data_IF_111712540383
#
_entry.id   IF_111712540383
#
_cell.length_a   1.000
_cell.length_b   1.000
_cell.length_c   1.000
_cell.angle_alpha   90.00
_cell.angle_beta   90.00
_cell.angle_gamma   90.00
#
_symmetry.space_group_name_H-M   'P 1'
#
loop_
_entity.id
_entity.type
_entity.pdbx_description
1 polymer ?
#
# COMPACT_ATOMS: atom_id res chain seq x y z
N UNK A 1 9.04 -17.03 3.42
CA UNK A 1 7.82 -17.13 2.92
C UNK A 1 7.16 -16.27 1.92
N UNK A 2 6.37 -16.42 0.91
CA UNK A 2 6.12 -15.48 -0.03
C UNK A 2 4.57 -14.97 0.30
N UNK A 3 4.18 -13.96 0.33
CA UNK A 3 2.91 -13.15 1.33
C UNK A 3 2.47 -12.54 -0.27
N UNK A 4 2.65 -11.61 -1.32
CA UNK A 4 2.92 -10.76 -2.42
C UNK A 4 1.11 -10.75 -2.13
N UNK A 5 0.32 -11.78 -2.21
CA UNK A 5 -1.29 -11.79 -2.73
C UNK A 5 -1.71 -11.55 -1.38
N UNK A 6 -1.21 -11.45 -0.08
CA UNK A 6 -1.92 -11.37 0.50
C UNK A 6 -2.11 -9.80 1.09
N UNK A 7 -0.76 -9.37 1.25
CA UNK A 7 -0.53 -7.79 1.36
C UNK A 7 -1.24 -6.89 -0.13
N UNK A 8 -1.74 -7.76 -1.39
CA UNK A 8 -2.29 -6.84 -2.34
C UNK A 8 -3.47 -7.13 -1.94
N UNK A 9 -3.90 -7.58 -1.14
CA UNK A 9 -5.84 -7.94 -0.64
C UNK A 9 -6.33 -7.37 0.43
N UNK A 10 -5.84 -7.63 1.31
CA UNK A 10 -6.16 -6.83 2.49
C UNK A 10 -5.50 -6.99 3.90
N UNK A 11 -5.08 -6.52 4.92
CA UNK A 11 -4.85 -6.64 5.85
C UNK A 11 -5.11 -7.75 6.89
N UNK A 12 -6.32 -8.57 7.21
CA UNK A 12 -6.64 -9.17 8.12
C UNK A 12 -5.71 -10.68 7.47
N UNK A 13 -5.33 -11.04 5.80
CA UNK A 13 -4.73 -11.40 5.25
C UNK A 13 -3.56 -11.65 5.31
N UNK A 14 -2.66 -10.93 5.40
CA UNK A 14 -1.14 -10.48 6.20
C UNK A 14 -1.54 -10.83 7.68
N UNK A 15 -2.19 -10.39 8.29
CA UNK A 15 -1.83 -10.81 9.62
C UNK A 15 -2.50 -12.14 10.20
N UNK A 16 -3.31 -13.07 9.33
CA UNK A 16 -3.04 -14.22 9.23
C UNK A 16 -1.72 -15.17 9.51
N UNK A 17 -1.16 -14.66 7.67
CA UNK A 17 -0.36 -15.54 7.84
C UNK A 17 0.70 -15.28 8.36
N UNK A 18 0.97 -14.22 9.67
CA UNK A 18 2.22 -13.52 10.17
C UNK A 18 1.79 -14.43 11.30
N UNK A 19 0.85 -14.49 11.88
CA UNK A 19 0.20 -15.23 13.19
C UNK A 19 0.35 -16.62 12.65
N UNK A 20 0.14 -16.83 11.72
CA UNK A 20 0.02 -18.36 11.85
C UNK A 20 1.58 -19.29 11.43
N UNK A 21 2.31 -17.94 11.52
CA UNK A 21 3.97 -18.82 11.28
C UNK A 21 4.86 -17.89 12.13
N UNK A 22 4.04 -16.94 13.30
CA UNK A 22 4.89 -16.21 14.12
C UNK A 22 4.10 -16.27 15.56
N UNK A 23 4.63 -16.27 16.45
CA UNK A 23 3.79 -15.90 18.19
C UNK A 23 3.69 -14.31 17.78
N UNK A 24 2.77 -13.49 17.20
CA UNK A 24 2.94 -12.67 17.23
C UNK A 24 1.37 -12.40 18.03
N UNK A 25 1.47 -10.97 18.90
CA UNK A 25 0.35 -10.35 19.31
C UNK A 25 0.04 -8.84 18.63
N UNK A 26 -1.14 -8.82 18.43
CA UNK A 26 -1.89 -7.58 18.26
C UNK A 26 -3.28 -7.49 18.78
N UNK A 27 -3.56 -6.06 18.84
CA UNK A 27 -4.83 -6.33 18.68
C UNK A 27 -5.53 -5.29 17.51
N UNK A 28 -6.66 -5.88 17.27
CA UNK A 28 -7.79 -5.14 16.35
C UNK A 28 -8.67 -4.38 17.17
N UNK A 29 -8.02 -2.90 16.15
CA UNK A 29 -9.14 -1.34 16.23
C UNK A 29 -9.52 -1.14 15.24
N UNK A 30 -11.01 -1.22 15.12
CA UNK A 30 -11.37 -1.25 13.44
C UNK A 30 -10.89 -1.81 12.13
N UNK A 31 -10.30 -1.39 11.34
CA UNK A 31 -9.77 -2.03 10.44
C UNK A 31 -8.49 -1.96 10.67
N UNK A 32 -7.87 -1.72 11.79
CA UNK A 32 -6.00 -1.65 11.78
C UNK A 32 -5.95 -2.85 13.06
N UNK A 33 -4.68 -3.35 12.65
CA UNK A 33 -4.10 -4.33 13.21
C UNK A 33 -2.75 -3.77 13.50
N UNK A 34 -2.85 -3.76 15.44
CA UNK A 34 -1.58 -2.60 16.05
C UNK A 34 -0.98 -4.25 16.79
N UNK A 35 0.20 -3.72 16.62
CA UNK A 35 1.61 -4.76 16.70
C UNK A 35 2.15 -4.39 18.18
N UNK A 36 1.71 -5.08 19.19
CA UNK A 36 1.79 -4.88 20.81
C UNK A 36 3.24 -5.01 21.05
N UNK A 37 3.82 -6.07 20.49
CA UNK A 37 5.36 -6.49 21.35
C UNK A 37 6.64 -5.33 20.33
N UNK A 38 5.81 -4.85 18.82
CA UNK A 38 6.72 -3.99 17.68
C UNK A 38 8.38 -5.05 17.45
N UNK A 39 7.81 -6.28 17.33
CA UNK A 39 9.01 -7.08 16.99
C UNK A 39 9.47 -7.49 15.61
N UNK A 40 8.32 -7.10 15.05
CA UNK A 40 8.40 -7.29 13.25
C UNK A 40 8.88 -6.26 13.07
N UNK A 41 9.88 -6.73 12.13
CA UNK A 41 10.81 -5.92 11.53
C UNK A 41 10.19 -5.61 9.41
N UNK A 42 10.69 -5.00 9.24
CA UNK A 42 10.19 -4.25 7.83
C UNK A 42 11.71 -3.62 7.21
N UNK A 43 11.96 -4.19 6.17
CA UNK A 43 13.11 -3.56 4.72
C UNK A 43 12.26 -3.05 3.97
N UNK A 44 12.33 -2.39 3.92
CA UNK A 44 12.68 -2.16 1.73
C UNK A 44 14.02 -2.44 1.11
N UNK A 45 13.82 -3.00 -0.23
CA UNK A 45 14.69 -3.56 -1.06
C UNK A 45 14.38 -3.29 -2.30
N UNK A 46 15.76 -2.05 -3.47
CA UNK A 46 15.60 -1.86 -4.73
C UNK A 46 17.11 -2.51 -5.44
N UNK A 47 16.70 -3.60 -5.93
CA UNK A 47 17.94 -4.38 -6.55
C UNK A 47 18.89 -5.01 -5.92
N UNK A 48 17.97 -5.69 -4.93
CA UNK A 48 18.27 -6.25 -3.38
C UNK A 48 19.66 -5.52 -2.35
N UNK A 49 19.47 -4.05 -2.53
CA UNK A 49 19.93 -3.08 -1.73
C UNK A 49 18.98 -2.08 -1.18
N UNK A 50 18.97 -2.88 0.40
CA UNK A 50 18.13 -2.02 1.07
C UNK A 50 18.34 -0.52 1.81
N UNK A 51 17.02 -0.23 1.20
CA UNK A 51 17.23 1.71 1.76
C UNK A 51 16.57 2.60 2.63
N UNK A 52 15.61 1.43 3.29
CA UNK A 52 14.70 1.48 4.52
C UNK A 52 14.81 0.68 5.23
N UNK A 53 14.38 1.04 6.42
CA UNK A 53 13.92 -0.22 7.53
C UNK A 53 13.56 0.36 8.68
N UNK A 54 12.83 -0.46 9.66
CA UNK A 54 12.47 0.10 10.73
C UNK A 54 11.37 -1.36 11.34
N UNK A 55 10.25 -0.69 11.86
CA UNK A 55 9.56 -1.59 13.34
C UNK A 55 8.37 -1.86 12.34
N UNK A 56 7.25 -2.92 12.22
CA UNK A 56 5.93 -2.66 12.00
C UNK A 56 5.47 -2.05 13.34
N UNK A 57 4.24 -0.94 13.42
CA UNK A 57 4.01 -0.51 14.32
C UNK A 57 1.88 -0.80 14.31
N UNK A 58 1.40 -0.82 12.86
CA UNK A 58 0.47 -1.48 12.67
C UNK A 58 0.39 -1.62 11.13
N UNK A 59 -0.52 -2.64 10.75
CA UNK A 59 -0.97 -3.34 9.41
C UNK A 59 -2.45 -2.64 9.16
N UNK A 60 -2.83 -1.86 8.47
CA UNK A 60 -4.64 -1.43 8.07
C UNK A 60 -4.91 -1.35 6.94
N UNK A 61 -6.30 -0.69 6.65
CA UNK A 61 -6.94 -0.80 5.49
C UNK A 61 -6.09 0.40 4.36
N UNK A 62 -6.57 0.43 3.22
CA UNK A 62 -6.13 2.02 2.79
C UNK A 62 -6.92 3.10 3.12
N UNK A 63 -6.99 4.43 3.41
CA UNK A 63 -8.42 5.08 3.52
C UNK A 63 -9.44 5.71 2.47
N UNK A 64 -9.30 5.02 1.12
CA UNK A 64 -10.11 4.92 0.56
C UNK A 64 -11.17 3.35 0.42
N UNK A 65 -10.74 2.94 1.26
CA UNK A 65 -11.35 1.25 1.20
C UNK A 65 -11.14 0.59 0.20
N UNK A 66 -10.29 0.84 -0.87
CA UNK A 66 -10.05 0.43 -1.68
C UNK A 66 -9.01 -1.04 -1.43
N UNK A 67 -8.94 -2.49 -1.86
CA UNK A 67 -8.28 -3.77 -1.49
C UNK A 67 -6.22 -3.24 -1.67
N UNK A 68 -5.97 -4.03 -0.70
CA UNK A 68 -4.89 -3.88 -0.44
C UNK A 68 -4.81 -3.42 1.10
N UNK A 69 -2.85 -3.42 1.78
CA UNK A 69 -2.47 -2.91 3.10
C UNK A 69 -1.91 -1.77 3.33
N UNK A 70 -1.98 -0.86 3.94
CA UNK A 70 -1.31 0.13 4.47
C UNK A 70 -0.02 -0.84 5.63
N UNK A 71 1.11 -0.31 5.69
CA UNK A 71 2.17 -0.74 6.50
C UNK A 71 2.31 0.65 7.10
N UNK A 72 2.56 0.75 8.81
CA UNK A 72 3.24 1.75 9.21
C UNK A 72 4.63 1.26 9.88
N UNK A 73 5.38 2.00 9.69
CA UNK A 73 6.77 1.22 10.14
C UNK A 73 7.48 2.39 10.63
N UNK A 74 7.85 2.40 12.05
CA UNK A 74 8.79 3.46 13.01
C UNK A 74 10.23 3.05 12.36
N UNK A 75 11.10 3.90 12.45
CA UNK A 75 12.35 4.32 11.72
C UNK A 75 13.27 4.76 12.45
N UNK A 76 12.59 4.84 13.99
CA UNK A 76 12.86 5.71 15.36
C UNK A 76 13.03 7.02 15.17
N UNK A 77 13.32 7.59 13.50
CA UNK A 77 13.29 8.83 13.52
C UNK A 77 11.74 9.56 13.30
N UNK A 78 11.43 8.62 12.78
CA UNK A 78 9.44 8.71 12.69
C UNK A 78 9.01 7.86 12.17
N UNK A 79 7.63 8.26 11.84
CA UNK A 79 6.37 6.93 11.63
C UNK A 79 6.20 7.11 10.61
N UNK A 80 6.68 6.23 9.15
CA UNK A 80 6.11 5.93 7.89
C UNK A 80 5.07 5.19 7.34
N UNK A 81 4.18 5.48 6.58
CA UNK A 81 3.45 4.29 5.96
C UNK A 81 4.16 4.26 4.55
N UNK A 82 3.97 3.13 3.92
CA UNK A 82 4.19 2.78 2.63
C UNK A 82 2.93 1.68 2.44
N UNK A 83 3.01 1.68 0.95
CA UNK A 83 1.77 1.09 0.86
C UNK A 83 1.96 0.12 -0.77
N UNK A 84 2.40 -0.79 -0.38
CA UNK A 84 2.94 -2.16 -1.29
C UNK A 84 1.10 -2.02 -2.55
N UNK A 85 1.65 -2.39 -3.74
CA UNK A 85 0.61 -2.48 -4.50
C UNK A 85 1.47 -3.38 -6.05
N UNK A 86 0.60 -3.48 -6.68
CA UNK A 86 1.55 -4.58 -7.91
C UNK A 86 2.03 -3.83 -8.67
N UNK A 87 1.91 -2.38 -8.61
CA UNK A 87 2.56 -0.76 -9.45
C UNK A 87 3.64 -0.57 -8.65
N UNK A 88 4.48 -0.84 -7.98
CA UNK A 88 5.30 -0.40 -6.91
C UNK A 88 5.92 -1.22 -6.24
N UNK A 89 5.22 -2.51 -6.25
CA UNK A 89 6.02 -3.76 -5.80
C UNK A 89 6.34 -5.24 -6.42
N UNK A 90 7.43 -5.34 -6.70
CA UNK A 90 7.86 -6.59 -6.99
C UNK A 90 7.75 -7.99 -6.10
N UNK A 91 8.03 -8.02 -5.26
CA UNK A 91 7.51 -9.51 -3.88
C UNK A 91 7.80 -8.85 -2.84
N UNK A 92 6.93 -9.59 -1.57
CA UNK A 92 6.61 -9.29 -0.38
C UNK A 92 7.00 -10.94 0.11
N UNK A 93 8.66 -10.92 1.21
CA UNK A 93 8.36 -12.17 1.71
C UNK A 93 8.46 -12.30 3.34
N UNK A 94 7.90 -12.94 4.32
CA UNK A 94 8.23 -13.55 5.63
C UNK A 94 9.85 -14.40 5.57
N UNK A 95 10.35 -13.35 6.43
CA UNK A 95 11.46 -14.21 6.93
C UNK A 95 10.70 -14.50 8.26
N UNK A 96 10.27 -15.77 8.66
CA UNK A 96 10.35 -16.31 9.66
C UNK A 96 10.94 -16.27 10.88
N UNK A 97 12.32 -16.23 10.66
CA UNK A 97 13.42 -17.14 11.98
C UNK A 97 13.99 -15.67 12.00
N UNK A 98 13.85 -14.03 11.15
CA UNK A 98 13.76 -13.22 11.51
C UNK A 98 13.76 -12.33 11.92
N UNK A 99 11.96 -12.71 11.94
CA UNK A 99 10.60 -12.23 12.39
C UNK A 99 10.66 -10.58 10.91
N UNK A 100 11.06 -10.72 10.28
CA UNK A 100 11.38 -10.01 9.03
C UNK A 100 10.26 -9.86 7.70
N UNK A 101 9.70 -8.73 7.64
CA UNK A 101 9.17 -8.51 6.15
C UNK A 101 10.06 -8.13 5.53
N UNK A 102 10.06 -8.59 4.24
CA UNK A 102 10.93 -7.68 3.05
C UNK A 102 10.15 -7.86 1.85
N UNK A 103 10.15 -6.20 1.17
CA UNK A 103 9.04 -6.00 0.05
C UNK A 103 10.52 -5.33 -0.78
N UNK A 104 10.55 -6.08 -1.60
CA UNK A 104 11.27 -5.87 -2.79
C UNK A 104 10.60 -4.73 -3.98
N UNK A 105 10.62 -3.45 -3.88
CA UNK A 105 10.17 -2.31 -4.73
C UNK A 105 10.70 -2.07 -5.97
N UNK A 106 9.37 -1.57 -6.83
CA UNK A 106 9.85 -1.63 -8.20
C UNK A 106 9.29 -0.63 -8.79
N UNK A 107 9.10 0.60 -9.90
CA UNK A 107 8.82 1.52 -10.32
C UNK A 107 7.95 1.16 -11.51
N UNK A 108 7.05 -0.03 -11.78
CA UNK A 108 6.18 -0.38 -12.83
C UNK A 108 5.08 0.50 -13.27
N UNK A 109 4.66 1.06 -12.92
CA UNK A 109 3.54 1.70 -13.68
C UNK A 109 3.52 3.70 -13.20
N UNK A 110 3.68 4.60 -14.26
CA UNK A 110 3.81 5.61 -14.03
C UNK A 110 2.05 6.27 -13.94
N UNK A 111 2.39 7.71 -13.12
CA UNK A 111 0.86 8.26 -13.02
C UNK A 111 0.59 8.86 -14.13
N UNK A 112 -1.00 8.33 -14.46
CA UNK A 112 -1.58 8.49 -15.67
C UNK A 112 -1.61 10.36 -15.87
N UNK A 113 -1.60 11.07 -14.59
CA UNK A 113 -1.47 12.38 -15.32
C UNK A 113 -0.68 13.26 -14.69
N UNK A 114 0.67 12.94 -13.89
CA UNK A 114 2.12 13.54 -14.27
C UNK A 114 2.74 12.67 -15.06
N UNK A 115 3.01 11.57 -15.50
CA UNK A 115 3.76 10.92 -16.08
C UNK A 115 5.26 10.14 -14.94
N UNK A 116 5.20 10.66 -13.74
CA UNK A 116 6.56 10.14 -12.82
C UNK A 116 5.67 8.78 -12.79
N UNK A 117 7.03 8.37 -12.02
CA UNK A 117 6.99 6.54 -11.30
C UNK A 117 5.75 6.45 -10.04
N UNK A 118 5.33 5.63 -10.05
CA UNK A 118 4.49 5.30 -8.67
C UNK A 118 5.31 4.55 -7.61
N UNK A 119 5.62 5.21 -6.65
CA UNK A 119 6.53 4.56 -6.01
C UNK A 119 5.85 3.60 -4.81
N UNK A 120 6.44 3.30 -3.89
CA UNK A 120 6.31 2.56 -2.75
C UNK A 120 5.54 3.58 -1.58
N UNK A 121 5.95 4.49 -1.28
CA UNK A 121 5.50 5.81 -0.36
C UNK A 121 3.97 6.83 -1.32
N UNK A 122 4.13 6.27 -1.92
CA UNK A 122 2.85 7.10 -2.75
C UNK A 122 1.62 6.42 -2.34
N UNK A 123 0.61 7.13 -2.42
CA UNK A 123 -0.92 6.95 -2.54
C UNK A 123 -1.40 6.85 -3.85
N UNK A 124 -2.10 5.96 -3.83
CA UNK A 124 -2.08 5.25 -5.15
C UNK A 124 -3.73 5.04 -6.04
N UNK A 125 -4.50 6.13 -6.28
CA UNK A 125 -5.53 5.42 -7.09
C UNK A 125 -5.99 4.89 -8.67
N UNK A 126 -7.49 4.52 -9.04
CA UNK A 126 -7.43 3.86 -10.37
C UNK A 126 -8.48 4.23 -10.71
N UNK A 127 -8.61 4.39 -12.03
CA UNK A 127 -10.24 4.75 -12.99
C UNK A 127 -10.73 3.30 -12.51
N UNK A 128 -12.04 3.65 -12.11
CA UNK A 128 -12.84 2.50 -11.67
C UNK A 128 -13.46 1.62 -13.08
N UNK A 129 -13.01 2.09 -14.17
CA UNK A 129 -13.67 1.67 -15.79
C UNK A 129 -12.40 1.19 -16.45
N UNK A 130 -11.34 1.79 -16.16
CA UNK A 130 -10.39 1.23 -17.44
C UNK A 130 -8.97 0.97 -16.50
N UNK A 131 -8.93 1.11 -14.89
CA UNK A 131 -8.19 0.97 -14.74
C UNK A 131 -6.56 1.84 -13.97
N UNK A 132 -6.78 2.58 -14.85
CA UNK A 132 -5.45 3.50 -15.12
C UNK A 132 -5.19 3.83 -13.62
N UNK A 133 -3.86 3.93 -13.41
CA UNK A 133 -3.12 4.07 -12.08
C UNK A 133 -2.80 5.78 -11.74
N UNK A 134 -2.67 6.34 -11.19
CA UNK A 134 -2.03 7.94 -11.08
C UNK A 134 -2.03 7.56 -9.14
N UNK A 135 -0.94 8.65 -8.78
CA UNK A 135 -0.93 9.35 -7.78
C UNK A 135 -2.24 10.07 -7.16
N UNK A 136 -2.71 9.69 -6.35
CA UNK A 136 -4.29 9.72 -5.18
C UNK A 136 -4.38 11.24 -5.85
N UNK A 137 -4.08 12.08 -5.26
CA UNK A 137 -4.12 13.35 -5.34
C UNK A 137 -4.57 14.21 -7.00
N UNK A 138 -3.41 13.62 -7.66
CA UNK A 138 -3.21 14.08 -8.93
C UNK A 138 -4.75 13.30 -10.02
N UNK A 139 -5.11 12.37 -9.53
CA UNK A 139 -6.41 11.91 -10.61
C UNK A 139 -7.52 12.45 -9.71
N UNK A 140 -7.54 12.84 -8.52
CA UNK A 140 -8.56 13.59 -8.15
C UNK A 140 -8.77 14.88 -8.15
N UNK A 141 -7.80 15.55 -8.21
CA UNK A 141 -8.14 17.23 -8.42
C UNK A 141 -8.12 16.95 -10.02
N UNK A 142 -7.61 15.97 -10.60
CA UNK A 142 -8.37 15.88 -12.39
C UNK A 142 -9.50 15.57 -12.71
N UNK A 143 -10.08 14.54 -11.65
CA UNK A 143 -11.57 14.08 -12.26
C UNK A 143 -12.35 16.16 -11.47
N UNK A 144 -12.00 16.08 -9.96
CA UNK A 144 -12.76 17.28 -10.44
C UNK A 144 -12.30 18.76 -10.94
N UNK A 145 -11.89 18.72 -11.49
CA UNK A 145 -11.46 19.91 -12.72
C UNK A 145 -12.42 19.54 -13.92
N UNK A 146 -12.22 18.28 -14.39
CA UNK A 146 -12.70 17.53 -16.01
C UNK A 146 -13.55 16.93 -15.97
N UNK A 147 -14.01 16.37 -15.10
CA UNK A 147 -15.54 15.23 -14.55
C UNK A 147 -15.17 13.96 -15.41
N UNK A 148 -14.03 13.68 -15.53
CA UNK A 148 -13.50 12.23 -16.87
C UNK A 148 -11.61 12.01 -16.45
N UNK A 149 -11.78 10.71 -17.13
CA UNK A 149 -10.73 9.90 -16.88
C UNK A 149 -9.58 10.67 -17.71
N UNK A 150 -8.74 10.66 -17.47
CA UNK A 150 -7.26 11.16 -18.32
C UNK A 150 -6.70 10.64 -19.21
N UNK A 151 -7.56 9.45 -19.21
CA UNK A 151 -7.11 8.13 -19.94
C UNK A 151 -8.35 7.38 -21.10
N UNK A 152 -9.68 7.14 -20.64
CA UNK A 152 -10.45 6.24 -21.64
C UNK A 152 -11.57 7.62 -21.58
N UNK A 153 -11.40 8.77 -20.66
CA UNK A 153 -12.65 9.50 -20.97
C UNK A 153 -13.69 9.81 -20.51
N UNK A 154 -14.22 8.55 -20.30
CA UNK A 154 -15.31 8.30 -19.30
C UNK A 154 -15.47 9.72 -17.81
N UNK A 155 -17.08 9.24 -17.88
CA UNK A 155 -17.48 10.26 -16.70
C UNK A 155 -17.04 9.58 -15.69
N UNK A 156 -16.34 10.41 -14.43
CA UNK A 156 -15.83 10.50 -13.25
C UNK A 156 -16.30 11.35 -12.33
N UNK A 157 -16.63 11.21 -11.32
CA UNK A 157 -17.22 11.84 -10.14
C UNK A 157 -16.01 11.46 -8.64
N UNK A 158 -16.19 12.36 -7.89
CA UNK A 158 -15.19 12.50 -6.53
C UNK A 158 -16.22 12.71 -5.33
N UNK A 159 -16.29 11.73 -4.70
CA UNK A 159 -17.34 12.16 -3.09
C UNK A 159 -16.38 12.73 -2.21
N UNK A 160 -16.93 13.57 -1.46
CA UNK A 160 -16.40 13.92 -0.39
C UNK A 160 -15.31 13.66 0.60
N UNK A 161 -15.20 12.01 0.53
CA UNK A 161 -14.37 11.76 1.23
C UNK A 161 -12.90 11.14 -0.18
N UNK A 162 -13.03 11.75 -1.49
CA UNK A 162 -11.96 11.61 -2.32
C UNK A 162 -11.98 10.13 -2.96
N UNK A 163 -12.79 9.76 -3.32
CA UNK A 163 -13.44 8.47 -3.78
C UNK A 163 -13.78 8.83 -5.17
N UNK A 164 -13.09 7.87 -5.83
CA UNK A 164 -13.58 8.33 -7.85
C UNK A 164 -14.70 7.07 -7.49
N UNK A 165 -15.65 8.00 -8.17
CA UNK A 165 -16.69 6.25 -8.41
C UNK A 165 -17.42 7.50 -10.56
N UNK A 166 -18.58 6.20 -11.05
CA UNK A 166 -18.45 6.69 -12.00
C UNK A 166 -19.96 7.96 -11.84
N UNK A 167 -20.26 8.56 -12.56
CA UNK A 167 -20.92 9.58 -12.89
C UNK A 167 -22.42 9.05 -13.34
#
# INVERSE_FOLDING_TARGET
>A
MDITNEVFKEPIEVVKQLSSNLDLKYTKVIQTYVMEDRRLNLTLEDQGSSYFKGKVVWIGNKKDDTEGSIFCVDTRDELRQINPTAENTDKVTLDIKKELIKISTASKTKCSVCGKNIEIFDEVTGCPICEAKAHKDHLTDWVRMKHTCPVCKKSLNVSSTGVIYID
#
